data_IF_818827039750
#
_entry.id   IF_818827039750
#
_cell.length_a   1.000
_cell.length_b   1.000
_cell.length_c   1.000
_cell.angle_alpha   90.00
_cell.angle_beta   90.00
_cell.angle_gamma   90.00
#
_symmetry.space_group_name_H-M   'P 1'
#
loop_
_entity.id
_entity.type
_entity.pdbx_description
1 polymer ?
#
# COMPACT_ATOMS: atom_id res chain seq x y z
N UNK A 1 -25.80 -51.42 52.86
CA UNK A 1 -25.86 -50.61 52.75
C UNK A 1 -25.21 -49.70 51.72
N UNK A 2 -25.94 -48.94 51.05
CA UNK A 2 -25.20 -48.45 50.12
C UNK A 2 -25.14 -46.61 50.07
N UNK A 3 -23.80 -46.37 49.85
CA UNK A 3 -23.58 -45.04 50.33
C UNK A 3 -23.61 -44.00 48.84
N UNK A 4 -24.32 -43.14 48.17
CA UNK A 4 -24.22 -42.39 47.45
C UNK A 4 -22.92 -41.11 48.06
N UNK A 5 -21.99 -40.63 47.27
CA UNK A 5 -21.27 -39.83 47.62
C UNK A 5 -21.68 -38.63 46.35
N UNK A 6 -22.49 -38.18 46.84
CA UNK A 6 -23.01 -36.20 46.21
C UNK A 6 -21.83 -35.45 46.41
N UNK A 7 -20.56 -35.42 45.02
CA UNK A 7 -20.12 -34.26 44.55
C UNK A 7 -20.86 -33.22 44.42
N UNK A 8 -20.86 -32.16 45.49
CA UNK A 8 -21.46 -30.97 45.02
C UNK A 8 -20.06 -30.23 44.63
N UNK A 9 -20.08 -29.55 42.86
CA UNK A 9 -19.21 -28.71 42.36
C UNK A 9 -20.21 -27.33 43.06
N UNK A 10 -18.68 -26.72 42.92
CA UNK A 10 -19.41 -24.69 43.80
C UNK A 10 -19.45 -24.17 42.17
N UNK A 11 -20.72 -23.94 42.19
CA UNK A 11 -21.38 -23.28 41.48
C UNK A 11 -20.76 -21.76 40.72
N UNK A 12 -19.51 -21.29 41.92
CA UNK A 12 -18.85 -20.15 41.61
C UNK A 12 -17.90 -20.23 40.64
N UNK A 13 -17.00 -21.50 40.55
CA UNK A 13 -16.27 -21.76 39.52
C UNK A 13 -16.65 -21.59 37.84
N UNK A 14 -17.82 -21.67 38.19
CA UNK A 14 -18.75 -22.03 36.32
C UNK A 14 -18.68 -20.51 35.94
N UNK A 15 -18.76 -19.63 37.01
CA UNK A 15 -19.12 -18.15 36.73
C UNK A 15 -18.04 -17.57 36.07
N UNK A 16 -16.82 -17.76 36.62
CA UNK A 16 -15.75 -17.00 36.81
C UNK A 16 -15.41 -18.23 34.98
N UNK A 17 -15.32 -18.87 35.20
CA UNK A 17 -14.97 -20.02 33.57
C UNK A 17 -15.46 -18.98 32.53
N UNK A 18 -17.17 -18.89 32.39
CA UNK A 18 -17.70 -18.66 31.51
C UNK A 18 -17.29 -16.66 31.34
N UNK A 19 -16.97 -16.29 32.46
CA UNK A 19 -16.71 -14.91 31.65
C UNK A 19 -15.17 -14.75 31.75
N UNK A 20 -14.53 -15.50 31.78
CA UNK A 20 -12.91 -15.28 31.33
C UNK A 20 -12.92 -16.09 29.94
N UNK A 21 -14.14 -16.84 29.33
CA UNK A 21 -14.03 -17.22 27.75
C UNK A 21 -14.78 -16.05 27.38
N UNK A 22 -15.75 -15.50 27.55
CA UNK A 22 -16.24 -14.61 26.99
C UNK A 22 -15.50 -13.35 26.96
N UNK A 23 -14.81 -13.10 27.84
CA UNK A 23 -13.80 -11.77 27.46
C UNK A 23 -12.67 -12.24 26.71
N UNK A 24 -12.28 -13.60 26.66
CA UNK A 24 -11.35 -14.39 25.97
C UNK A 24 -11.93 -13.82 24.16
N UNK A 25 -12.94 -14.31 24.12
CA UNK A 25 -13.58 -14.13 22.68
C UNK A 25 -13.76 -12.47 22.11
N UNK A 26 -13.93 -11.85 23.34
CA UNK A 26 -14.28 -10.51 22.42
C UNK A 26 -12.65 -10.19 22.39
N UNK A 27 -11.97 -10.58 22.62
CA UNK A 27 -10.52 -9.72 22.33
C UNK A 27 -10.02 -10.61 20.66
N UNK A 28 -10.47 -11.63 20.54
CA UNK A 28 -10.48 -12.24 19.09
C UNK A 28 -11.47 -11.70 17.93
N UNK A 29 -12.07 -10.72 17.85
CA UNK A 29 -13.02 -10.20 17.25
C UNK A 29 -12.17 -8.71 16.73
N UNK A 30 -10.68 -8.26 16.69
CA UNK A 30 -10.49 -7.10 16.65
C UNK A 30 -9.59 -6.75 16.17
N UNK A 31 -9.57 -7.68 15.14
CA UNK A 31 -8.50 -7.11 13.62
C UNK A 31 -9.42 -7.51 12.60
N UNK A 32 -10.27 -6.26 12.44
CA UNK A 32 -10.67 -5.79 11.24
C UNK A 32 -9.46 -5.07 10.90
N UNK A 33 -8.41 -6.45 10.11
CA UNK A 33 -7.88 -5.68 8.75
C UNK A 33 -8.70 -4.41 8.14
N UNK A 34 -8.44 -3.05 8.79
CA UNK A 34 -9.24 -2.02 7.71
C UNK A 34 -8.36 -2.22 6.49
N UNK A 35 -8.78 -3.07 5.59
CA UNK A 35 -8.63 -2.91 3.98
C UNK A 35 -7.62 -1.85 3.59
N UNK A 36 -6.70 -1.33 3.49
CA UNK A 36 -6.57 0.06 2.82
C UNK A 36 -7.24 0.54 2.04
N UNK A 37 -8.60 1.42 2.19
CA UNK A 37 -8.71 1.85 1.37
C UNK A 37 -8.57 2.16 -0.09
N UNK A 38 -7.14 1.92 -0.29
CA UNK A 38 -6.92 1.74 -1.91
C UNK A 38 -7.15 0.53 -2.40
N UNK A 39 -7.96 -0.68 -1.50
CA UNK A 39 -7.71 -2.02 -2.27
C UNK A 39 -6.44 -2.35 -3.20
N UNK A 40 -6.54 -2.38 -4.22
CA UNK A 40 -5.16 -3.31 -4.87
C UNK A 40 -4.20 -2.46 -4.77
N UNK A 41 -4.44 -1.15 -5.22
CA UNK A 41 -3.66 0.03 -5.27
C UNK A 41 -2.60 -0.35 -3.96
N UNK A 42 -3.01 0.13 -2.80
CA UNK A 42 -1.96 -0.36 -1.85
C UNK A 42 -1.17 -1.14 -1.48
N UNK A 43 -0.06 -1.13 -0.91
CA UNK A 43 1.48 -1.93 -0.57
C UNK A 43 2.29 -1.37 -1.52
N UNK A 44 3.71 -1.66 -1.98
CA UNK A 44 4.95 -1.79 -2.65
C UNK A 44 4.75 -2.05 -3.74
N UNK A 45 5.35 -1.21 -4.94
CA UNK A 45 5.41 -1.74 -5.96
C UNK A 45 6.50 -1.55 -6.61
N UNK A 46 6.96 -2.47 -7.45
CA UNK A 46 8.42 -2.42 -7.60
C UNK A 46 8.34 -1.92 -9.57
N UNK A 47 9.34 -1.08 -10.00
CA UNK A 47 9.03 -0.97 -11.55
C UNK A 47 9.74 -1.84 -11.78
N UNK A 48 9.28 -2.77 -12.91
CA UNK A 48 9.71 -3.81 -13.59
C UNK A 48 10.27 -2.70 -14.77
N UNK A 49 9.32 -2.13 -15.13
CA UNK A 49 9.78 -1.33 -16.91
C UNK A 49 9.18 -0.38 -17.14
N UNK A 50 9.66 0.91 -17.98
CA UNK A 50 9.32 2.27 -17.98
C UNK A 50 9.34 2.04 -20.01
N UNK A 51 8.39 2.53 -20.11
CA UNK A 51 8.19 2.39 -22.20
C UNK A 51 8.35 3.81 -22.23
N UNK A 52 8.88 4.01 -23.63
CA UNK A 52 8.66 5.45 -24.06
C UNK A 52 7.18 5.53 -25.47
N UNK A 53 7.15 6.02 -25.68
CA UNK A 53 5.92 6.55 -26.96
C UNK A 53 6.25 5.18 -27.90
N UNK A 54 7.31 5.05 -28.25
CA UNK A 54 8.14 3.95 -29.34
C UNK A 54 7.60 2.74 -28.80
N UNK A 55 7.53 2.51 -27.27
CA UNK A 55 7.08 1.19 -26.91
C UNK A 55 8.88 0.54 -26.42
N UNK A 56 10.09 1.12 -26.28
CA UNK A 56 11.06 0.83 -26.08
C UNK A 56 11.63 1.22 -24.87
N UNK A 57 12.08 -0.17 -24.13
CA UNK A 57 11.96 0.23 -22.67
C UNK A 57 13.00 1.16 -22.51
N UNK A 58 13.04 2.36 -21.68
CA UNK A 58 13.80 3.17 -21.36
C UNK A 58 14.48 2.83 -20.22
N UNK A 59 13.66 2.52 -19.06
CA UNK A 59 14.24 1.72 -17.57
C UNK A 59 13.87 0.05 -17.32
N UNK A 60 14.88 -0.44 -16.73
CA UNK A 60 14.25 -2.10 -16.41
C UNK A 60 14.21 -2.35 -14.77
N UNK A 61 14.06 -3.12 -14.24
CA UNK A 61 14.04 -3.43 -13.03
C UNK A 61 15.52 -3.33 -12.03
N UNK A 62 16.14 -2.82 -12.84
CA UNK A 62 17.85 -2.59 -12.48
C UNK A 62 17.72 -1.39 -11.91
N UNK A 63 16.80 -0.37 -12.26
CA UNK A 63 16.75 0.90 -11.42
C UNK A 63 16.50 0.98 -10.35
N UNK A 64 16.00 -0.04 -10.06
CA UNK A 64 15.55 0.01 -8.27
C UNK A 64 14.32 1.01 -8.13
N UNK A 65 13.68 1.31 -9.02
CA UNK A 65 12.57 2.24 -8.24
C UNK A 65 11.22 1.74 -8.02
N UNK A 66 10.88 2.12 -6.97
CA UNK A 66 9.71 1.52 -6.19
C UNK A 66 8.88 2.86 -6.04
N UNK A 67 7.60 2.50 -6.15
CA UNK A 67 6.07 3.22 -5.53
C UNK A 67 5.55 2.68 -4.10
N UNK A 68 5.52 3.72 -3.41
CA UNK A 68 5.01 3.08 -2.09
C UNK A 68 3.40 3.94 -2.11
N UNK A 69 2.71 2.91 -1.83
CA UNK A 69 0.82 3.65 -1.35
C UNK A 69 0.52 3.19 -0.27
N UNK A 70 -0.12 4.00 0.31
CA UNK A 70 -0.48 3.81 1.86
C UNK A 70 -1.32 5.14 2.28
N UNK A 71 -2.47 4.51 2.73
CA UNK A 71 -3.57 6.03 3.18
C UNK A 71 -3.79 6.55 1.95
N UNK A 72 -3.60 7.79 1.88
CA UNK A 72 -3.38 9.23 1.12
C UNK A 72 -2.03 9.63 0.44
N UNK A 73 -1.46 8.66 0.55
CA UNK A 73 0.10 8.85 0.38
C UNK A 73 0.50 8.12 -0.58
N UNK A 74 1.71 8.53 -1.53
CA UNK A 74 2.56 7.86 -2.27
C UNK A 74 3.82 8.39 -2.40
N UNK A 75 4.98 7.11 -1.97
CA UNK A 75 6.16 7.82 -1.85
C UNK A 75 7.30 7.18 -3.03
N UNK A 76 7.83 7.69 -3.71
CA UNK A 76 8.59 7.25 -4.95
C UNK A 76 10.15 7.55 -4.62
N UNK A 77 10.62 6.13 -4.46
CA UNK A 77 12.20 6.02 -4.06
C UNK A 77 12.78 5.15 -5.34
N UNK A 78 14.07 5.92 -5.28
CA UNK A 78 14.90 4.92 -6.66
C UNK A 78 16.59 4.68 -5.31
N UNK A 79 16.31 2.94 -5.15
CA UNK A 79 16.98 2.46 -4.47
C UNK A 79 18.78 2.79 -4.78
N UNK A 80 19.11 2.72 -6.05
CA UNK A 80 20.66 3.34 -6.60
C UNK A 80 21.19 4.63 -5.86
N UNK A 81 20.15 5.59 -5.64
CA UNK A 81 20.35 6.68 -5.43
C UNK A 81 20.37 6.41 -3.79
N UNK A 82 21.10 6.86 -3.63
CA UNK A 82 21.22 6.98 -1.80
C UNK A 82 20.48 8.03 -1.28
N UNK A 83 20.12 8.40 -1.84
CA UNK A 83 19.68 10.10 -1.45
C UNK A 83 18.09 10.16 -1.13
N UNK A 84 17.41 11.24 -1.46
CA UNK A 84 16.11 11.02 -1.08
C UNK A 84 14.86 10.61 -1.68
N UNK A 85 13.67 10.01 -0.87
CA UNK A 85 12.76 10.20 -1.44
C UNK A 85 11.61 11.10 -1.06
N UNK A 86 10.56 10.92 -2.41
CA UNK A 86 9.53 11.98 -2.65
C UNK A 86 8.38 11.62 -1.87
N UNK A 87 7.67 12.03 -1.13
CA UNK A 87 6.31 11.71 -0.45
C UNK A 87 5.32 12.68 -1.72
N UNK A 88 4.25 12.12 -1.86
CA UNK A 88 2.85 13.04 -2.63
C UNK A 88 1.83 12.43 -1.96
N UNK A 89 0.88 13.46 -2.04
CA UNK A 89 -0.84 13.02 -2.03
C UNK A 89 -1.08 12.25 -3.80
N UNK A 90 -2.14 11.29 -3.17
CA UNK A 90 -2.87 11.02 -4.41
C UNK A 90 -4.38 10.90 -4.27
N UNK A 91 -4.78 10.61 -5.68
CA UNK A 91 -6.17 10.66 -5.44
C UNK A 91 -6.12 9.23 -6.58
N UNK A 92 -7.38 8.70 -6.88
CA UNK A 92 -7.09 7.33 -7.68
C UNK A 92 -8.94 6.99 -7.59
N UNK A 93 -9.15 6.50 -9.19
CA UNK A 93 -10.33 5.49 -9.16
C UNK A 93 -10.16 4.48 -10.05
N UNK A 94 -10.89 3.44 -10.20
CA UNK A 94 -10.53 1.73 -11.04
C UNK A 94 -9.57 2.47 -11.88
N UNK A 95 -9.86 3.53 -13.01
CA UNK A 95 -8.89 3.86 -14.45
C UNK A 95 -8.09 4.88 -14.17
N UNK A 96 -8.04 5.61 -12.93
CA UNK A 96 -7.36 6.44 -13.02
C UNK A 96 -6.46 6.82 -11.98
N UNK A 97 -5.16 7.70 -11.72
CA UNK A 97 -4.52 7.59 -10.54
C UNK A 97 -4.19 9.26 -10.91
N UNK A 98 -4.18 10.21 -10.14
CA UNK A 98 -3.26 11.10 -9.93
C UNK A 98 -2.50 11.78 -9.03
N UNK A 99 -1.39 11.95 -8.98
CA UNK A 99 -0.18 12.80 -8.24
C UNK A 99 -0.08 13.56 -8.05
N UNK A 100 -0.29 14.30 -6.72
CA UNK A 100 0.23 16.02 -6.66
C UNK A 100 1.09 16.50 -5.62
N UNK A 101 1.02 17.84 -5.32
CA UNK A 101 2.27 18.39 -4.08
C UNK A 101 2.86 17.11 -3.28
N UNK A 102 3.73 16.92 -4.35
CA UNK A 102 5.11 16.18 -3.86
C UNK A 102 5.72 17.42 -3.13
N UNK A 103 6.55 16.44 -2.12
CA UNK A 103 7.35 17.21 -1.26
C UNK A 103 8.65 15.97 -1.31
N UNK A 104 9.73 16.70 -0.66
CA UNK A 104 11.04 16.43 -0.51
C UNK A 104 11.67 15.70 0.89
N UNK A 105 11.10 14.51 1.63
CA UNK A 105 11.56 14.35 2.55
C UNK A 105 12.40 14.83 3.47
N UNK A 106 13.79 14.99 2.71
CA UNK A 106 15.38 15.28 3.59
C UNK A 106 14.80 16.86 3.88
N UNK A 107 14.40 17.36 3.29
CA UNK A 107 14.19 18.94 3.27
C UNK A 107 12.90 19.34 4.39
N UNK A 108 12.78 18.72 5.17
CA UNK A 108 11.88 19.20 5.67
C UNK A 108 10.22 19.34 5.31
N UNK A 109 9.64 18.39 4.43
CA UNK A 109 9.29 18.14 3.35
C UNK A 109 8.46 19.25 2.50
N UNK A 110 9.80 20.32 2.03
CA UNK A 110 9.57 21.61 1.42
C UNK A 110 9.00 20.97 -0.13
N UNK A 111 7.89 21.05 -0.41
CA UNK A 111 7.32 21.23 -1.48
C UNK A 111 8.50 21.65 -2.82
N UNK A 112 7.93 20.65 -3.96
CA UNK A 112 9.04 20.08 -4.80
C UNK A 112 7.86 20.44 -6.32
N UNK A 113 8.35 20.55 -7.64
CA UNK A 113 7.50 20.78 -8.37
C UNK A 113 7.63 19.31 -9.14
N UNK A 114 6.32 19.16 -9.98
CA UNK A 114 6.00 17.35 -10.64
C UNK A 114 6.96 17.14 -11.74
N UNK A 115 7.49 18.18 -12.14
CA UNK A 115 8.80 17.84 -13.20
C UNK A 115 10.01 17.27 -11.97
N UNK A 116 10.20 17.40 -11.36
CA UNK A 116 11.38 16.68 -10.20
C UNK A 116 11.14 15.52 -9.91
N UNK A 117 10.06 15.31 -10.78
CA UNK A 117 9.93 13.17 -10.26
C UNK A 117 9.65 12.57 -11.89
N UNK A 118 9.97 13.61 -12.99
CA UNK A 118 9.82 12.88 -14.14
C UNK A 118 11.28 11.64 -14.28
N UNK A 119 12.03 11.50 -13.17
CA UNK A 119 13.22 10.45 -12.80
C UNK A 119 12.21 9.28 -12.24
N UNK A 120 11.22 9.40 -12.11
CA UNK A 120 10.41 8.26 -11.41
C UNK A 120 9.20 7.89 -12.37
N UNK A 121 9.25 8.92 -13.64
CA UNK A 121 8.21 8.53 -14.62
C UNK A 121 6.96 9.04 -14.69
N UNK A 122 6.95 10.11 -13.44
CA UNK A 122 5.83 10.88 -13.20
C UNK A 122 5.44 11.78 -14.29
N UNK A 123 4.54 11.96 -14.77
CA UNK A 123 4.31 12.73 -16.12
C UNK A 123 4.03 14.56 -15.25
N UNK A 124 4.16 15.69 -16.13
CA UNK A 124 3.96 16.86 -15.57
C UNK A 124 2.63 17.26 -15.04
N UNK A 125 1.83 16.61 -15.42
CA UNK A 125 0.63 16.77 -14.99
C UNK A 125 0.19 15.81 -13.80
N UNK A 126 1.21 14.88 -13.33
CA UNK A 126 1.15 13.90 -12.59
C UNK A 126 -0.21 12.84 -12.84
N UNK A 127 -0.74 12.84 -13.89
CA UNK A 127 -1.86 11.92 -14.38
C UNK A 127 -1.49 10.54 -15.30
N UNK A 128 -2.07 9.93 -14.66
CA UNK A 128 -2.07 8.38 -15.23
C UNK A 128 -3.15 7.52 -15.67
N UNK A 129 -3.48 6.61 -16.46
CA UNK A 129 -4.32 6.10 -16.66
C UNK A 129 -4.07 4.79 -16.05
N UNK A 130 -5.02 4.43 -15.12
CA UNK A 130 -4.52 2.71 -14.98
C UNK A 130 -5.07 1.62 -16.09
N UNK A 131 -3.93 0.90 -16.37
CA UNK A 131 -4.20 -0.04 -17.64
C UNK A 131 -4.75 -1.44 -16.98
N UNK A 132 -3.85 -1.87 -16.16
CA UNK A 132 -4.30 -3.05 -15.25
C UNK A 132 -3.73 -2.91 -13.76
N UNK A 133 -4.65 -3.31 -12.89
CA UNK A 133 -4.53 -3.32 -11.30
C UNK A 133 -5.28 -4.39 -10.78
N UNK A 134 -4.20 -5.24 -10.16
CA UNK A 134 -3.98 -6.74 -9.92
C UNK A 134 -3.69 -6.76 -8.59
N UNK A 135 -3.63 -7.53 -8.07
CA UNK A 135 -2.91 -8.02 -6.67
C UNK A 135 -1.34 -7.98 -6.49
N UNK A 136 -0.82 -8.43 -8.07
CA UNK A 136 0.32 -8.49 -8.33
C UNK A 136 1.33 -7.52 -9.29
N UNK A 137 0.07 -6.62 -10.17
CA UNK A 137 0.21 -6.01 -11.22
C UNK A 137 -0.18 -4.86 -11.30
N UNK A 138 0.45 -3.86 -11.48
CA UNK A 138 0.22 -2.53 -11.79
C UNK A 138 0.78 -1.99 -12.92
N UNK A 139 -0.16 -1.64 -14.23
CA UNK A 139 0.28 -0.71 -15.26
C UNK A 139 -0.10 0.58 -14.94
N UNK A 140 1.01 1.63 -15.47
CA UNK A 140 0.31 2.96 -15.74
C UNK A 140 0.35 3.58 -16.87
N UNK A 141 -0.03 4.25 -17.57
CA UNK A 141 -0.08 5.30 -18.74
C UNK A 141 -0.23 6.85 -18.92
N UNK A 142 0.68 7.23 -19.28
CA UNK A 142 -0.06 8.71 -19.45
C UNK A 142 0.05 9.36 -20.78
N UNK A 143 -0.92 10.06 -20.93
CA UNK A 143 -1.23 11.05 -22.02
C UNK A 143 -0.02 11.40 -23.21
N UNK A 144 1.14 11.58 -22.80
CA UNK A 144 2.45 11.49 -23.50
C UNK A 144 3.12 10.51 -23.63
N UNK A 145 2.42 8.72 -23.88
CA UNK A 145 2.55 7.95 -24.66
C UNK A 145 4.13 7.34 -23.50
N UNK A 146 4.13 7.79 -22.50
CA UNK A 146 4.60 6.92 -21.15
C UNK A 146 3.69 5.37 -20.79
N UNK A 147 4.43 4.25 -20.57
CA UNK A 147 3.98 3.13 -20.12
C UNK A 147 4.94 2.68 -18.85
N UNK A 148 4.37 2.74 -17.68
CA UNK A 148 4.73 2.21 -16.72
C UNK A 148 4.43 0.55 -16.54
N UNK A 149 5.02 -0.41 -16.00
CA UNK A 149 4.71 -1.44 -15.63
C UNK A 149 5.27 -2.09 -14.09
N UNK A 150 4.48 -2.18 -13.39
CA UNK A 150 4.92 -2.96 -12.09
C UNK A 150 5.08 -3.79 -11.71
N UNK A 151 5.26 -4.53 -10.54
CA UNK A 151 4.91 -5.66 -9.77
C UNK A 151 4.78 -5.51 -8.09
N UNK A 152 3.98 -6.16 -7.76
CA UNK A 152 4.11 -6.23 -5.90
C UNK A 152 4.65 -6.89 -5.50
N UNK A 153 5.62 -5.93 -4.30
CA UNK A 153 6.64 -6.47 -3.98
C UNK A 153 6.64 -6.90 -2.38
#
# INVERSE_FOLDING_TARGET
>A
MKSTLHFSFPALHTRHLLIIAAMLSLTLCSCENKRDKNGDLGGMWQMLEWRDAENQVVKDKRSRIFYSVQLQLIRLRDYHDQGDYYQCYFTHTPDSLVIYHPTLYSAKDSLVSLSDLSRFGVPADGRFRIQVLNEDRLVLSSADTLTLVFRKY
#
